data_IF_398853788373
#
_entry.id   IF_398853788373
#
_cell.length_a   1.000
_cell.length_b   1.000
_cell.length_c   1.000
_cell.angle_alpha   90.00
_cell.angle_beta   90.00
_cell.angle_gamma   90.00
#
_symmetry.space_group_name_H-M   'P 1'
#
loop_
_entity.id
_entity.type
_entity.pdbx_description
1 polymer ?
#
# COMPACT_ATOMS: atom_id res chain seq x y z
N UNK A 1 -74.98 27.28 60.64
CA UNK A 1 -73.31 27.49 61.05
C UNK A 1 -72.81 26.34 59.61
N UNK A 2 -72.43 27.07 58.98
CA UNK A 2 -71.84 26.94 57.45
C UNK A 2 -70.05 26.14 57.03
N UNK A 3 -69.76 25.19 57.07
CA UNK A 3 -68.35 25.07 57.06
C UNK A 3 -68.28 24.89 55.73
N UNK A 4 -67.41 25.61 54.49
CA UNK A 4 -67.07 25.47 53.37
C UNK A 4 -66.24 24.47 53.16
N UNK A 5 -66.17 23.38 52.48
CA UNK A 5 -65.00 23.12 52.17
C UNK A 5 -64.34 23.28 50.61
N UNK A 6 -62.73 23.66 50.72
CA UNK A 6 -62.03 23.68 49.94
C UNK A 6 -61.67 22.65 49.11
N UNK A 7 -61.60 22.43 48.36
CA UNK A 7 -60.72 21.22 47.33
C UNK A 7 -59.92 22.18 46.48
N UNK A 8 -58.75 21.96 46.35
CA UNK A 8 -57.54 22.04 45.77
C UNK A 8 -57.02 21.54 44.51
N UNK A 9 -57.35 22.09 43.31
CA UNK A 9 -56.76 21.15 42.37
C UNK A 9 -55.12 21.47 41.99
N UNK A 10 -54.77 19.84 42.14
CA UNK A 10 -53.16 19.94 41.77
C UNK A 10 -53.10 19.70 40.28
N UNK A 11 -52.19 21.04 39.54
CA UNK A 11 -52.22 20.43 38.64
C UNK A 11 -50.81 19.90 38.28
N UNK A 12 -50.90 18.72 37.51
CA UNK A 12 -49.56 17.92 37.10
C UNK A 12 -48.95 18.46 35.90
N UNK A 13 -48.05 19.39 35.96
CA UNK A 13 -47.74 19.72 34.51
C UNK A 13 -46.38 18.86 34.43
N UNK A 14 -47.03 17.39 33.55
CA UNK A 14 -45.62 16.88 32.92
C UNK A 14 -44.61 17.77 31.95
N UNK A 15 -43.67 17.64 32.41
CA UNK A 15 -42.49 18.45 31.36
C UNK A 15 -42.18 17.26 30.10
N UNK A 16 -42.39 17.03 29.37
CA UNK A 16 -42.01 15.98 28.13
C UNK A 16 -40.77 16.54 27.73
N UNK A 17 -39.23 16.69 28.05
CA UNK A 17 -38.37 16.45 27.50
C UNK A 17 -37.97 15.43 26.51
N UNK A 18 -38.20 16.45 25.48
CA UNK A 18 -37.99 15.88 23.90
C UNK A 18 -36.09 15.75 23.62
N UNK A 19 -36.03 14.81 23.35
CA UNK A 19 -34.42 14.31 23.06
C UNK A 19 -34.42 14.06 21.98
N UNK A 20 -33.58 15.13 21.20
CA UNK A 20 -33.10 15.60 19.97
C UNK A 20 -32.35 14.68 19.64
N UNK A 21 -32.14 13.26 19.19
CA UNK A 21 -31.47 12.29 18.53
C UNK A 21 -30.83 13.23 17.36
N UNK A 22 -29.60 14.04 17.59
CA UNK A 22 -28.72 14.34 16.38
C UNK A 22 -28.50 13.76 15.34
N UNK A 23 -29.05 13.13 14.23
CA UNK A 23 -28.90 12.24 13.28
C UNK A 23 -27.37 13.26 12.93
N UNK A 24 -26.01 12.20 13.05
CA UNK A 24 -25.04 12.28 12.63
C UNK A 24 -25.42 12.19 10.82
N UNK A 25 -25.22 13.01 10.27
CA UNK A 25 -25.27 13.13 8.64
C UNK A 25 -24.14 11.70 8.72
N UNK A 26 -24.29 10.69 7.84
CA UNK A 26 -23.08 10.09 7.10
C UNK A 26 -22.57 10.83 6.34
N UNK A 27 -21.21 10.25 6.61
CA UNK A 27 -19.92 11.03 5.62
C UNK A 27 -20.83 10.40 4.64
N UNK A 28 -20.27 11.21 3.39
CA UNK A 28 -20.09 10.56 2.35
C UNK A 28 -19.56 9.62 1.62
N UNK A 29 -20.04 8.53 0.63
CA UNK A 29 -19.33 7.30 0.68
C UNK A 29 -18.10 7.75 0.07
N UNK A 30 -16.86 7.19 0.46
CA UNK A 30 -15.65 7.46 -0.62
C UNK A 30 -15.90 6.51 -1.86
N UNK A 31 -15.72 7.34 -3.22
CA UNK A 31 -15.66 6.80 -4.18
C UNK A 31 -14.74 6.27 -4.85
N UNK A 32 -14.25 5.77 -5.32
CA UNK A 32 -13.09 5.22 -6.37
C UNK A 32 -13.21 4.74 -7.28
N UNK A 33 -12.69 5.37 -8.35
CA UNK A 33 -12.86 5.32 -9.63
C UNK A 33 -12.05 4.62 -10.36
N UNK A 34 -12.05 3.04 -10.76
CA UNK A 34 -11.12 2.71 -11.03
C UNK A 34 -11.01 2.91 -13.03
N UNK A 35 -9.45 2.70 -13.14
CA UNK A 35 -8.91 2.93 -14.87
C UNK A 35 -8.80 1.78 -15.08
N UNK A 36 -9.51 1.37 -16.20
CA UNK A 36 -9.37 0.35 -17.28
C UNK A 36 -7.88 -0.07 -17.74
N UNK A 37 -6.76 -0.31 -18.43
CA UNK A 37 -5.60 -1.01 -18.87
C UNK A 37 -5.50 -1.28 -19.79
N UNK A 38 -6.66 -2.65 -19.70
CA UNK A 38 -6.36 -3.91 -21.08
C UNK A 38 -8.00 -4.47 -20.34
N UNK A 39 -8.49 -5.43 -21.18
CA UNK A 39 -9.97 -6.18 -21.39
C UNK A 39 -10.26 -6.58 -20.13
N UNK A 40 -8.98 -6.91 -18.93
CA UNK A 40 -9.51 -7.84 -17.89
C UNK A 40 -9.36 -7.15 -16.87
N UNK A 41 -7.86 -5.91 -16.90
CA UNK A 41 -7.48 -5.25 -15.84
C UNK A 41 -7.36 -4.00 -15.25
N UNK A 42 -7.93 -3.48 -14.43
CA UNK A 42 -8.23 -2.42 -13.90
C UNK A 42 -7.44 -2.03 -11.92
N UNK A 43 -6.66 -0.80 -12.29
CA UNK A 43 -6.21 -0.34 -11.24
C UNK A 43 -7.34 1.12 -10.40
N UNK A 44 -6.85 1.16 -9.52
CA UNK A 44 -6.88 2.57 -8.62
C UNK A 44 -5.82 3.50 -8.32
N UNK A 45 -5.96 4.57 -8.58
CA UNK A 45 -4.79 5.21 -8.59
C UNK A 45 -4.36 6.25 -7.60
N UNK A 46 -3.74 6.00 -6.79
CA UNK A 46 -3.39 6.72 -5.61
C UNK A 46 -2.49 8.33 -5.83
N UNK A 47 -3.09 8.97 -4.46
CA UNK A 47 -2.15 10.26 -5.02
C UNK A 47 -0.64 10.49 -4.63
N UNK A 48 -0.35 11.28 -5.35
CA UNK A 48 1.27 11.89 -5.34
C UNK A 48 1.59 12.42 -3.70
N UNK A 49 2.51 11.84 -2.84
CA UNK A 49 2.56 12.56 -1.86
C UNK A 49 2.72 11.00 -0.56
N UNK A 50 2.40 11.69 0.16
CA UNK A 50 2.30 10.95 1.91
C UNK A 50 1.25 10.77 1.94
N UNK A 51 0.90 9.31 2.78
CA UNK A 51 -0.64 9.49 3.45
C UNK A 51 -1.06 10.51 4.66
N UNK A 52 -2.44 11.53 4.40
CA UNK A 52 -2.83 12.09 5.63
C UNK A 52 -4.05 11.71 5.72
N UNK A 53 -4.98 12.77 6.65
CA UNK A 53 -6.40 12.06 7.32
C UNK A 53 -6.72 12.93 6.14
N UNK A 54 -6.34 14.00 5.04
CA UNK A 54 -7.10 14.80 4.66
C UNK A 54 -7.19 13.99 2.86
N UNK A 55 -6.35 12.96 2.51
CA UNK A 55 -6.12 12.24 1.69
C UNK A 55 -6.85 10.64 1.97
N UNK A 56 -7.64 10.38 3.05
CA UNK A 56 -7.98 9.76 3.95
C UNK A 56 -6.96 8.05 3.73
N UNK A 57 -5.28 8.63 3.21
CA UNK A 57 -4.26 7.28 3.70
C UNK A 57 -4.42 6.68 2.05
N UNK A 58 -5.25 7.74 1.11
CA UNK A 58 -5.06 7.03 -0.33
C UNK A 58 -4.06 7.59 -1.50
N UNK A 59 -2.93 6.99 -1.18
CA UNK A 59 -1.23 7.16 -1.69
C UNK A 59 -1.01 5.87 -2.29
N UNK A 60 -1.21 5.05 -1.93
CA UNK A 60 -1.20 3.78 -2.80
C UNK A 60 -1.90 3.45 -4.02
N UNK A 61 -1.76 2.69 -4.92
CA UNK A 61 -1.98 1.96 -6.09
C UNK A 61 -2.92 0.62 -5.52
N UNK A 62 -4.07 0.27 -6.14
CA UNK A 62 -4.62 -1.01 -5.93
C UNK A 62 -4.84 -1.63 -7.18
N UNK A 63 -4.57 -3.02 -7.60
CA UNK A 63 -5.46 -3.40 -8.87
C UNK A 63 -6.37 -4.52 -8.42
N UNK A 64 -7.46 -4.67 -9.87
CA UNK A 64 -8.24 -6.05 -9.94
C UNK A 64 -8.56 -6.60 -11.28
N UNK A 65 -8.50 -7.96 -11.41
CA UNK A 65 -8.80 -8.79 -12.56
C UNK A 65 -9.93 -9.04 -12.55
N UNK A 66 -10.78 -8.82 -14.06
CA UNK A 66 -12.27 -9.29 -13.92
C UNK A 66 -11.82 -10.90 -14.68
N UNK A 67 -12.51 -12.22 -14.27
CA UNK A 67 -12.52 -13.37 -14.29
C UNK A 67 -13.94 -13.74 -14.86
N UNK A 68 -14.10 -14.63 -16.00
CA UNK A 68 -15.26 -15.55 -15.60
C UNK A 68 -15.60 -16.17 -13.88
N UNK A 69 -14.32 -16.90 -13.79
CA UNK A 69 -15.44 -17.24 -12.10
C UNK A 69 -14.71 -16.32 -10.71
N UNK A 70 -14.60 -14.98 -11.04
CA UNK A 70 -14.34 -13.93 -9.82
C UNK A 70 -13.69 -12.83 -10.06
N UNK A 71 -13.25 -12.24 -9.25
CA UNK A 71 -12.16 -11.06 -9.22
C UNK A 71 -11.08 -11.91 -7.82
N UNK A 72 -9.66 -11.32 -9.06
CA UNK A 72 -8.63 -11.25 -8.21
C UNK A 72 -8.16 -9.43 -8.09
N UNK A 73 -7.56 -9.42 -6.95
CA UNK A 73 -6.97 -8.31 -6.52
C UNK A 73 -5.86 -8.42 -6.09
N UNK A 74 -5.32 -6.86 -6.30
CA UNK A 74 -3.74 -7.01 -6.11
C UNK A 74 -3.68 -5.84 -5.39
N UNK A 75 -3.25 -6.03 -3.70
CA UNK A 75 -3.38 -5.39 -2.65
C UNK A 75 -4.74 -4.42 -2.13
N UNK A 76 -5.17 -3.63 -1.11
CA UNK A 76 -6.10 -3.61 -0.64
C UNK A 76 -6.05 -1.98 -0.16
N UNK A 77 -5.18 -0.99 -0.36
CA UNK A 77 -5.41 0.48 -0.26
C UNK A 77 -4.79 0.23 1.59
N UNK A 78 -4.72 1.65 1.96
CA UNK A 78 -4.10 2.10 3.27
C UNK A 78 -5.13 1.84 4.44
N UNK A 79 -6.48 2.20 4.19
CA UNK A 79 -7.44 2.03 5.30
C UNK A 79 -8.71 0.96 5.19
N UNK A 80 -9.25 0.88 6.05
CA UNK A 80 -10.88 -0.34 5.87
C UNK A 80 -11.76 0.44 5.12
N UNK A 81 -11.68 2.02 5.05
CA UNK A 81 -12.78 2.89 4.34
C UNK A 81 -12.29 2.17 2.84
N UNK A 82 -11.16 2.72 2.43
CA UNK A 82 -10.59 2.25 1.21
C UNK A 82 -10.84 0.93 0.19
N UNK A 83 -10.72 -0.20 1.12
CA UNK A 83 -10.77 -1.56 1.25
C UNK A 83 -12.30 -1.23 0.37
N UNK A 84 -13.03 -0.94 1.30
CA UNK A 84 -14.67 -1.04 0.98
C UNK A 84 -15.11 -0.35 -0.35
N UNK A 85 -14.71 0.78 -0.27
CA UNK A 85 -14.59 1.75 -1.31
C UNK A 85 -14.06 1.18 -2.45
N UNK A 86 -13.31 0.26 -2.55
CA UNK A 86 -12.56 -0.51 -3.67
C UNK A 86 -13.64 -1.59 -3.74
N UNK A 87 -13.79 -2.42 -3.21
CA UNK A 87 -15.13 -3.59 -3.37
C UNK A 87 -16.26 -2.91 -4.01
N UNK A 88 -16.84 -1.54 -3.28
CA UNK A 88 -17.83 -0.93 -4.04
C UNK A 88 -17.86 -0.52 -5.54
N UNK A 89 -16.36 -0.09 -5.93
CA UNK A 89 -16.11 0.24 -7.07
C UNK A 89 -16.32 -0.94 -7.74
N UNK A 90 -15.34 -2.22 -7.62
CA UNK A 90 -15.74 -3.07 -8.21
C UNK A 90 -16.90 -3.63 -8.67
N UNK A 91 -17.85 -3.99 -7.37
CA UNK A 91 -19.51 -3.88 -7.91
C UNK A 91 -19.94 -3.14 -8.94
N UNK A 92 -19.72 -2.12 -8.98
CA UNK A 92 -19.66 -1.31 -10.74
C UNK A 92 -19.57 -1.70 -11.80
N UNK A 93 -17.96 -2.25 -12.17
CA UNK A 93 -17.72 -3.06 -13.01
C UNK A 93 -18.10 -4.59 -13.31
N UNK A 94 -18.62 -4.92 -12.82
CA UNK A 94 -18.68 -6.63 -13.01
C UNK A 94 -19.58 -7.20 -11.82
N UNK A 95 -20.34 -7.91 -11.42
CA UNK A 95 -21.33 -9.04 -10.69
C UNK A 95 -20.65 -9.80 -9.99
N UNK A 96 -19.27 -10.13 -10.64
CA UNK A 96 -18.61 -11.57 -10.12
C UNK A 96 -17.73 -10.83 -8.45
N UNK A 97 -18.46 -11.54 -8.00
CA UNK A 97 -17.71 -11.91 -6.37
C UNK A 97 -16.20 -11.90 -6.73
N UNK A 98 -15.45 -10.87 -5.26
CA UNK A 98 -14.09 -10.95 -5.30
C UNK A 98 -13.62 -12.09 -4.34
N UNK A 99 -12.76 -12.72 -4.74
CA UNK A 99 -12.33 -14.66 -4.46
C UNK A 99 -11.10 -14.22 -3.79
N UNK A 100 -10.31 -13.44 -4.63
CA UNK A 100 -8.79 -13.28 -4.03
C UNK A 100 -8.48 -12.02 -3.53
N UNK A 101 -7.49 -11.69 -2.79
CA UNK A 101 -6.76 -10.52 -2.79
C UNK A 101 -5.61 -10.91 -2.66
N UNK A 102 -4.52 -10.62 -2.99
CA UNK A 102 -3.25 -10.67 -3.07
C UNK A 102 -2.18 -9.58 -2.63
N UNK A 103 -1.55 -9.30 -1.59
CA UNK A 103 -0.90 -8.72 -0.95
C UNK A 103 0.45 -8.97 -1.94
N UNK A 104 0.97 -7.51 -2.39
CA UNK A 104 2.05 -7.16 -2.67
C UNK A 104 3.43 -7.05 -1.56
N UNK A 105 3.05 -6.73 -0.68
CA UNK A 105 3.63 -6.82 0.61
C UNK A 105 2.90 -6.11 1.59
N UNK A 106 4.06 -6.27 2.95
CA UNK A 106 3.03 -5.60 4.32
C UNK A 106 3.60 -4.51 4.69
N UNK A 107 3.18 -3.20 3.45
CA UNK A 107 3.09 -2.06 4.11
C UNK A 107 1.76 -1.43 4.27
N UNK A 108 1.68 -0.69 5.26
CA UNK A 108 0.63 -0.15 5.53
C UNK A 108 -0.66 0.52 4.85
N UNK A 109 0.44 1.17 3.38
CA UNK A 109 -0.83 1.27 2.11
C UNK A 109 -1.01 0.44 1.70
N UNK A 110 -0.81 -0.88 1.76
CA UNK A 110 -1.14 -1.82 0.70
C UNK A 110 -2.27 -2.62 1.63
N UNK A 111 -2.22 -3.18 2.75
CA UNK A 111 -2.90 -4.40 3.45
C UNK A 111 -4.07 -3.72 4.54
N UNK A 112 -4.09 -2.25 4.84
CA UNK A 112 -5.25 -1.58 5.86
C UNK A 112 -6.76 -2.04 5.66
N UNK A 113 -6.93 -1.97 4.15
CA UNK A 113 -8.59 -2.56 3.66
C UNK A 113 -8.51 -3.77 3.53
N UNK A 114 -7.58 -4.99 3.60
CA UNK A 114 -7.92 -6.42 3.84
C UNK A 114 -9.07 -6.56 5.17
N UNK A 115 -9.04 -5.64 5.51
CA UNK A 115 -10.22 -5.91 6.75
C UNK A 115 -11.53 -5.84 5.74
N UNK A 116 -12.10 -5.12 4.67
CA UNK A 116 -12.69 -5.03 3.97
C UNK A 116 -13.54 -6.31 3.19
N UNK A 117 -11.96 -6.99 2.64
CA UNK A 117 -11.84 -7.78 1.81
C UNK A 117 -12.18 -8.87 2.58
N UNK A 118 -11.60 -9.82 3.68
CA UNK A 118 -11.67 -10.78 4.70
C UNK A 118 -13.27 -10.87 4.65
N UNK A 119 -14.15 -9.61 5.11
CA UNK A 119 -15.43 -9.26 5.45
C UNK A 119 -16.19 -9.43 4.30
N UNK A 120 -15.73 -9.35 2.83
CA UNK A 120 -16.80 -9.92 1.69
C UNK A 120 -16.20 -11.40 1.33
N UNK A 121 -15.55 -12.24 2.05
CA UNK A 121 -15.35 -13.70 1.80
C UNK A 121 -14.09 -13.63 1.23
N UNK A 122 -13.28 -13.23 0.37
CA UNK A 122 -12.12 -13.00 -0.40
C UNK A 122 -10.97 -13.61 0.58
N UNK A 123 -10.34 -14.80 -0.50
CA UNK A 123 -9.09 -15.92 0.39
C UNK A 123 -8.30 -14.31 0.23
N UNK A 124 -6.97 -14.29 1.80
CA UNK A 124 -5.98 -13.56 1.20
C UNK A 124 -4.71 -14.36 1.22
N UNK A 125 -4.35 -13.95 0.16
CA UNK A 125 -2.91 -14.54 -0.20
C UNK A 125 -1.52 -13.84 0.05
N UNK A 126 -0.71 -13.86 0.39
CA UNK A 126 0.97 -12.84 0.78
C UNK A 126 2.11 -14.26 0.57
N UNK A 127 2.82 -13.55 0.72
CA UNK A 127 4.57 -14.09 0.66
C UNK A 127 4.71 -14.65 2.05
N UNK A 128 5.44 -16.07 2.16
CA UNK A 128 5.65 -16.40 3.33
C UNK A 128 6.50 -15.76 4.62
N UNK A 129 7.49 -14.88 3.86
CA UNK A 129 8.10 -13.74 4.49
C UNK A 129 7.43 -12.95 5.39
N UNK A 130 5.87 -12.53 5.11
CA UNK A 130 5.33 -11.43 5.38
C UNK A 130 5.09 -11.62 6.97
N UNK A 131 4.83 -13.26 7.35
CA UNK A 131 4.89 -13.62 8.70
C UNK A 131 5.87 -12.77 9.43
N UNK A 132 6.91 -12.44 8.92
CA UNK A 132 7.97 -11.74 9.82
C UNK A 132 7.18 -10.68 10.50
N UNK A 133 6.42 -9.68 9.11
CA UNK A 133 6.26 -8.72 9.85
C UNK A 133 4.86 -8.49 10.89
N UNK A 134 4.06 -9.20 10.33
CA UNK A 134 2.67 -9.23 11.67
C UNK A 134 3.25 -9.86 13.10
N UNK A 135 4.75 -10.30 13.48
CA UNK A 135 4.76 -10.36 14.44
C UNK A 135 5.85 -9.81 14.84
N UNK A 136 6.41 -8.60 14.27
CA UNK A 136 7.03 -7.34 14.42
C UNK A 136 6.64 -6.14 15.79
N UNK A 137 7.47 -5.83 16.26
CA UNK A 137 7.04 -4.61 16.70
C UNK A 137 7.34 -3.28 16.12
N UNK A 138 7.88 -3.55 15.17
CA UNK A 138 7.78 -2.87 13.53
C UNK A 138 6.03 -2.15 12.99
N UNK A 139 5.79 -3.58 12.82
CA UNK A 139 4.04 -3.93 12.65
C UNK A 139 3.09 -2.90 13.54
N UNK A 140 3.06 -3.07 15.21
CA UNK A 140 2.71 -2.20 15.77
C UNK A 140 3.20 -0.48 16.26
N UNK A 141 4.07 -0.39 16.16
CA UNK A 141 4.23 0.83 16.43
C UNK A 141 3.54 1.61 14.35
N UNK A 142 4.31 1.08 13.52
CA UNK A 142 3.66 1.71 12.40
C UNK A 142 1.89 1.62 12.48
N UNK A 143 1.25 0.76 12.90
CA UNK A 143 -0.22 0.90 13.02
C UNK A 143 -0.49 1.91 13.87
N UNK A 144 -0.08 2.44 15.25
CA UNK A 144 0.36 3.39 16.19
C UNK A 144 0.42 4.54 15.47
N UNK A 145 1.47 4.62 14.90
CA UNK A 145 1.35 6.10 14.22
C UNK A 145 0.37 6.23 13.22
N UNK A 146 0.16 5.17 12.32
CA UNK A 146 -1.01 5.46 11.53
C UNK A 146 -2.53 5.80 12.24
N UNK A 147 -2.45 5.34 13.03
CA UNK A 147 -4.12 5.76 13.96
C UNK A 147 -4.04 6.95 14.08
N UNK A 148 -2.74 8.03 14.59
CA UNK A 148 -2.40 9.51 15.01
C UNK A 148 -2.62 10.00 13.73
N UNK A 149 -1.91 9.85 12.37
CA UNK A 149 -1.74 10.22 11.38
C UNK A 149 -2.69 10.35 10.43
N UNK A 150 -3.54 8.89 10.18
CA UNK A 150 -4.65 9.25 9.33
C UNK A 150 -6.09 8.90 10.61
N UNK A 151 -6.33 9.13 11.33
CA UNK A 151 -7.37 9.66 12.15
C UNK A 151 -8.50 10.35 11.20
N UNK A 152 -9.81 10.23 11.18
CA UNK A 152 -10.19 8.95 12.05
C UNK A 152 -10.35 7.43 10.90
N UNK A 153 -9.74 7.53 9.89
CA UNK A 153 -9.91 6.45 8.72
C UNK A 153 -8.70 5.22 9.13
N UNK A 154 -8.12 5.26 9.99
CA UNK A 154 -7.41 4.40 10.89
C UNK A 154 -7.66 4.36 12.48
N UNK A 155 -7.98 3.66 12.52
CA UNK A 155 -8.71 3.79 14.21
C UNK A 155 -8.43 2.41 15.16
N UNK A 156 -9.06 2.51 16.45
CA UNK A 156 -9.10 0.82 17.47
C UNK A 156 -9.24 -0.54 16.95
N UNK A 157 -10.19 0.00 15.62
CA UNK A 157 -10.68 -1.59 15.12
C UNK A 157 -9.85 -1.66 13.96
N UNK A 158 -9.17 -1.31 13.44
CA UNK A 158 -7.89 -1.65 12.41
C UNK A 158 -6.72 -2.24 12.79
N UNK A 159 -7.03 -3.52 11.95
CA UNK A 159 -5.78 -4.51 12.08
C UNK A 159 -4.96 -4.72 11.35
N UNK A 160 -3.76 -5.38 11.30
CA UNK A 160 -2.98 -6.15 10.59
C UNK A 160 -3.51 -8.05 10.46
N UNK A 161 -3.94 -8.13 9.35
CA UNK A 161 -4.60 -9.31 9.06
C UNK A 161 -3.60 -10.47 8.40
N UNK A 162 -3.52 -11.22 8.72
CA UNK A 162 -2.37 -12.67 8.47
C UNK A 162 -3.29 -13.30 7.09
N UNK A 163 -2.27 -13.67 5.98
CA UNK A 163 -2.84 -14.30 5.25
C UNK A 163 -3.57 -15.71 5.38
N UNK A 164 -4.36 -16.26 4.61
CA UNK A 164 -5.05 -17.69 4.67
C UNK A 164 -4.22 -18.38 3.76
N UNK A 165 -3.88 -17.42 2.88
CA UNK A 165 -2.27 -18.66 2.32
C UNK A 165 -0.65 -17.84 1.90
N UNK A 166 -0.06 -18.55 2.91
CA UNK A 166 1.14 -18.24 2.60
C UNK A 166 2.06 -18.69 1.20
N UNK A 167 2.37 -18.00 0.01
CA UNK A 167 2.93 -18.75 -0.97
C UNK A 167 4.52 -18.46 -0.44
N UNK A 168 5.41 -20.11 -0.94
CA UNK A 168 6.17 -20.49 -0.47
C UNK A 168 7.00 -20.29 -1.86
N UNK A 169 8.20 -19.67 -2.28
CA UNK A 169 8.91 -19.87 -3.16
C UNK A 169 10.10 -20.43 -2.98
N UNK A 170 10.35 -21.44 -2.40
CA UNK A 170 11.65 -22.69 -2.36
C UNK A 170 11.88 -23.30 -3.15
N UNK A 171 10.92 -23.67 -4.37
CA UNK A 171 10.76 -24.82 -5.16
C UNK A 171 10.90 -23.76 -6.55
N UNK A 172 11.08 -22.53 -6.76
CA UNK A 172 11.36 -21.49 -7.52
C UNK A 172 11.22 -20.16 -7.90
N UNK A 173 11.15 -18.96 -8.27
CA UNK A 173 11.07 -17.60 -8.48
C UNK A 173 9.43 -17.34 -8.79
N UNK A 174 9.04 -18.03 -9.16
CA UNK A 174 7.11 -18.31 -9.82
C UNK A 174 6.25 -19.42 -9.40
N UNK A 175 5.34 -19.09 -9.01
CA UNK A 175 3.78 -19.73 -8.79
C UNK A 175 2.79 -19.05 -9.86
N UNK A 176 2.51 -20.22 -10.71
CA UNK A 176 1.48 -20.18 -11.56
C UNK A 176 0.66 -20.51 -10.92
N UNK A 177 -0.56 -19.86 -11.30
CA UNK A 177 -2.42 -20.07 -11.10
C UNK A 177 -2.98 -19.92 -12.35
N UNK A 178 -4.40 -20.08 -12.11
CA UNK A 178 -5.82 -19.73 -13.37
C UNK A 178 -6.72 -19.86 -12.54
N UNK A 179 -7.52 -19.05 -13.00
CA UNK A 179 -9.15 -18.14 -12.58
C UNK A 179 -9.73 -18.19 -13.82
N UNK A 180 -10.80 -18.55 -14.03
CA UNK A 180 -11.78 -18.29 -15.26
C UNK A 180 -11.17 -18.09 -15.96
N UNK A 181 -10.41 -19.14 -16.76
CA UNK A 181 -9.56 -18.44 -17.79
C UNK A 181 -8.44 -17.66 -18.35
N UNK A 182 -8.29 -16.89 -16.83
CA UNK A 182 -7.08 -15.97 -16.97
C UNK A 182 -5.89 -16.66 -16.01
N UNK A 183 -5.06 -17.00 -16.60
CA UNK A 183 -3.32 -17.23 -16.28
C UNK A 183 -2.27 -16.26 -15.58
N UNK A 184 -2.38 -16.58 -14.32
CA UNK A 184 -1.95 -15.67 -13.56
C UNK A 184 -0.32 -16.14 -13.45
N UNK A 185 1.09 -15.54 -13.22
CA UNK A 185 2.28 -15.69 -12.37
C UNK A 185 2.52 -14.95 -11.40
N UNK A 186 2.49 -14.98 -10.18
CA UNK A 186 3.34 -14.52 -9.31
C UNK A 186 5.05 -14.36 -9.31
N UNK A 187 5.46 -13.96 -9.12
CA UNK A 187 6.73 -13.49 -8.92
C UNK A 187 7.24 -13.08 -8.24
N UNK A 188 8.38 -14.19 -7.10
CA UNK A 188 9.57 -13.61 -6.08
C UNK A 188 10.25 -12.61 -6.68
N UNK A 189 10.08 -11.02 -5.60
CA UNK A 189 11.22 -10.29 -5.83
C UNK A 189 11.53 -9.97 -4.21
N UNK A 190 11.24 -10.60 -3.35
CA UNK A 190 11.62 -10.56 -1.80
C UNK A 190 12.88 -10.78 -2.02
N UNK A 191 12.74 -9.31 -0.64
CA UNK A 191 14.51 -8.47 -0.17
C UNK A 191 14.72 -7.34 -1.42
N UNK A 192 13.86 -7.12 -2.11
CA UNK A 192 13.89 -5.88 -2.66
C UNK A 192 13.52 -4.80 -2.02
N UNK A 193 12.39 -4.12 -2.31
CA UNK A 193 11.40 -3.18 -1.59
C UNK A 193 11.48 -3.54 0.11
N UNK A 194 10.75 -4.65 0.07
CA UNK A 194 10.56 -5.53 1.25
C UNK A 194 10.96 -6.57 1.65
N UNK A 195 11.03 -7.60 2.38
CA UNK A 195 11.59 -8.36 2.30
C UNK A 195 10.64 -9.77 1.97
N UNK A 196 8.89 -9.60 1.78
CA UNK A 196 8.17 -10.15 1.04
C UNK A 196 7.29 -9.99 -0.80
N UNK A 197 8.26 -9.24 -0.93
CA UNK A 197 7.87 -8.21 -2.36
C UNK A 197 7.64 -9.49 -3.11
N UNK A 198 6.19 -9.46 -3.61
CA UNK A 198 5.75 -10.10 -4.74
C UNK A 198 4.49 -9.36 -5.82
N UNK A 199 5.10 -9.57 -7.32
CA UNK A 199 4.46 -8.83 -8.42
C UNK A 199 3.50 -10.35 -8.75
N UNK A 200 2.64 -9.67 -9.69
CA UNK A 200 1.56 -10.58 -10.32
C UNK A 200 1.72 -10.15 -11.72
N UNK A 201 1.84 -11.17 -12.44
CA UNK A 201 1.72 -10.99 -14.01
C UNK A 201 0.48 -11.99 -14.61
N UNK A 202 -0.40 -10.43 -15.69
CA UNK A 202 -1.56 -11.02 -15.86
C UNK A 202 -1.80 -11.67 -16.98
N UNK A 203 -1.10 -12.96 -17.76
CA UNK A 203 -0.49 -13.34 -19.32
C UNK A 203 -0.91 -13.09 -20.39
N UNK A 204 -2.13 -13.02 -20.09
CA UNK A 204 -3.48 -13.01 -21.40
C UNK A 204 -3.58 -11.31 -21.81
N UNK A 205 -3.26 -10.43 -20.90
CA UNK A 205 -3.24 -9.15 -21.38
C UNK A 205 -1.85 -8.26 -21.34
N UNK A 206 -0.84 -9.32 -20.74
CA UNK A 206 0.76 -8.99 -20.49
C UNK A 206 0.88 -7.46 -19.66
N UNK A 207 0.04 -7.46 -18.61
CA UNK A 207 0.08 -6.62 -17.48
C UNK A 207 1.14 -7.13 -16.24
N UNK A 208 1.90 -6.28 -15.93
CA UNK A 208 2.17 -6.34 -14.60
C UNK A 208 1.80 -5.23 -13.46
N UNK A 209 1.83 -6.19 -12.50
CA UNK A 209 1.33 -5.41 -10.96
C UNK A 209 3.06 -5.81 -10.22
N UNK A 210 3.46 -4.25 -10.05
CA UNK A 210 4.56 -4.71 -9.69
C UNK A 210 4.67 -4.36 -8.10
N UNK A 211 3.43 -4.09 -7.45
CA UNK A 211 4.03 -2.96 -5.98
C UNK A 211 4.37 -2.24 -6.08
N UNK A 212 5.40 -1.85 -5.04
CA UNK A 212 6.63 -1.08 -4.98
C UNK A 212 8.20 -1.26 -5.39
N UNK A 213 7.90 -1.91 -5.84
CA UNK A 213 9.68 -2.24 -7.15
C UNK A 213 9.33 -1.02 -7.97
N UNK A 214 8.67 -0.36 -8.18
CA UNK A 214 8.44 1.04 -9.59
C UNK A 214 7.59 1.75 -8.74
N UNK A 215 7.98 3.06 -9.12
CA UNK A 215 7.13 4.13 -8.83
C UNK A 215 7.52 5.13 -9.97
N UNK A 216 6.03 5.46 -10.50
CA UNK A 216 6.00 6.43 -11.42
C UNK A 216 5.96 8.48 -10.68
N UNK A 217 6.53 9.22 -11.52
CA UNK A 217 5.87 10.73 -10.81
C UNK A 217 6.40 11.44 -9.44
N UNK A 218 7.82 10.40 -8.56
CA UNK A 218 7.88 10.68 -7.13
C UNK A 218 8.77 9.90 -6.85
N UNK A 219 9.47 10.63 -5.38
CA UNK A 219 10.49 9.63 -5.03
C UNK A 219 9.87 7.99 -4.65
N UNK A 220 10.57 7.43 -4.70
CA UNK A 220 10.28 5.98 -3.96
C UNK A 220 10.55 5.85 -2.49
N UNK A 221 9.57 5.41 -1.24
CA UNK A 221 10.12 4.84 0.00
C UNK A 221 11.14 3.66 -0.70
N UNK A 222 12.49 4.11 -0.15
CA UNK A 222 13.71 2.98 0.00
C UNK A 222 13.52 2.35 1.33
N UNK A 223 13.74 3.55 2.31
CA UNK A 223 14.46 3.31 3.79
C UNK A 223 15.50 2.19 3.88
N UNK A 224 15.35 1.37 4.48
CA UNK A 224 16.22 -0.04 5.02
C UNK A 224 16.01 -0.98 3.85
N UNK A 225 15.47 -0.80 2.67
CA UNK A 225 15.34 -1.68 1.65
C UNK A 225 17.15 -2.20 1.42
N UNK A 226 16.90 -3.49 0.27
CA UNK A 226 17.88 -4.10 -0.41
C UNK A 226 18.18 -3.53 -2.03
N UNK A 227 18.75 -2.39 -1.92
CA UNK A 227 18.97 -1.12 -2.95
C UNK A 227 19.25 -1.54 -4.35
N UNK A 228 20.66 -2.88 -3.84
CA UNK A 228 21.53 -3.86 -4.79
C UNK A 228 20.31 -4.89 -5.50
N UNK A 229 19.23 -5.60 -4.58
CA UNK A 229 18.50 -6.36 -4.61
C UNK A 229 17.61 -5.82 -5.76
N UNK A 230 16.75 -4.36 -5.02
CA UNK A 230 15.86 -3.97 -5.99
C UNK A 230 16.62 -3.55 -7.56
N UNK A 231 17.13 -2.80 -7.62
CA UNK A 231 17.75 -2.81 -8.73
C UNK A 231 17.91 -3.94 -9.93
N UNK A 232 18.32 -5.34 -9.63
CA UNK A 232 18.00 -6.31 -10.12
C UNK A 232 16.66 -6.61 -10.16
N UNK A 233 15.94 -6.83 -9.66
CA UNK A 233 14.48 -6.86 -9.37
C UNK A 233 13.10 -5.68 -10.94
N UNK A 234 13.93 -4.72 -10.71
CA UNK A 234 13.88 -3.81 -11.75
C UNK A 234 14.30 -4.41 -13.21
N UNK A 235 15.55 -5.07 -13.09
CA UNK A 235 15.36 -6.08 -14.41
C UNK A 235 15.01 -7.40 -14.52
N UNK A 236 14.40 -7.89 -13.83
CA UNK A 236 13.79 -9.02 -13.80
C UNK A 236 12.18 -8.22 -14.55
N UNK A 237 12.17 -7.22 -13.96
CA UNK A 237 10.37 -7.03 -14.27
C UNK A 237 10.18 -7.11 -16.09
N UNK A 238 11.24 -6.47 -16.67
CA UNK A 238 11.72 -6.57 -17.77
C UNK A 238 11.70 -7.94 -18.51
N UNK A 239 12.09 -9.36 -18.10
CA UNK A 239 12.40 -10.46 -18.74
C UNK A 239 10.96 -10.56 -19.15
N UNK A 240 9.53 -10.16 -18.00
CA UNK A 240 8.72 -10.70 -18.57
C UNK A 240 8.11 -9.73 -19.58
N UNK A 241 8.74 -9.20 -20.49
CA UNK A 241 7.83 -8.42 -21.42
C UNK A 241 6.78 -7.72 -21.62
N UNK A 242 5.98 -7.01 -20.51
CA UNK A 242 5.25 -6.66 -19.96
C UNK A 242 4.78 -5.15 -21.24
N UNK A 243 3.25 -5.17 -21.42
CA UNK A 243 2.80 -3.82 -22.60
C UNK A 243 2.35 -2.78 -21.35
N UNK A 244 2.15 -3.42 -20.55
CA UNK A 244 1.87 -2.65 -19.48
C UNK A 244 2.23 -2.71 -17.85
N UNK A 245 2.95 -1.40 -17.19
CA UNK A 245 2.77 -2.23 -15.89
C UNK A 245 2.23 -1.00 -14.72
N UNK A 246 1.47 -1.70 -13.82
CA UNK A 246 0.92 -0.70 -12.83
C UNK A 246 1.27 -0.49 -11.77
N UNK A 247 2.43 0.72 -11.15
CA UNK A 247 3.42 0.47 -10.17
C UNK A 247 2.12 0.54 -8.75
N UNK A 248 3.77 0.12 -7.47
CA UNK A 248 2.59 0.50 -6.63
C UNK A 248 2.24 2.05 -6.22
N UNK A 249 3.07 2.85 -6.41
CA UNK A 249 2.63 4.31 -6.93
C UNK A 249 2.48 4.93 -7.86
N UNK A 250 1.98 6.19 -8.29
CA UNK A 250 1.58 6.78 -9.72
C UNK A 250 1.08 5.80 -11.26
N UNK A 251 1.28 6.76 -12.17
CA UNK A 251 0.79 6.36 -13.03
C UNK A 251 1.19 5.11 -13.82
N UNK A 252 0.31 4.30 -14.14
CA UNK A 252 0.68 3.30 -15.43
C UNK A 252 1.05 3.28 -16.15
N UNK A 253 2.38 2.75 -16.83
CA UNK A 253 3.54 3.00 -17.38
C UNK A 253 2.83 1.76 -18.78
N UNK A 254 3.23 2.12 -20.31
CA UNK A 254 3.11 1.47 -21.42
C UNK A 254 4.47 1.16 -22.15
N UNK A 255 5.36 2.32 -20.92
CA UNK A 255 7.27 2.69 -21.86
C UNK A 255 7.85 2.50 -20.72
N UNK A 256 7.89 1.08 -20.03
CA UNK A 256 8.32 0.75 -18.85
C UNK A 256 9.60 0.99 -18.59
N UNK A 257 10.59 1.16 -19.36
CA UNK A 257 11.51 1.40 -19.43
C UNK A 257 12.05 2.58 -19.27
N UNK A 258 11.33 3.64 -19.60
CA UNK A 258 11.73 5.12 -20.02
C UNK A 258 11.63 5.25 -18.36
N UNK A 259 9.64 5.13 -17.57
CA UNK A 259 9.19 5.43 -16.82
C UNK A 259 10.06 4.88 -15.61
N UNK A 260 10.41 3.95 -15.65
CA UNK A 260 11.24 2.86 -14.48
C UNK A 260 12.64 3.63 -14.10
N UNK A 261 13.34 4.71 -15.04
CA UNK A 261 14.38 5.38 -15.02
C UNK A 261 14.71 6.35 -13.65
N UNK A 262 13.61 6.81 -13.35
CA UNK A 262 13.64 7.54 -12.04
C UNK A 262 13.96 6.88 -10.80
N UNK A 263 12.76 5.79 -10.44
CA UNK A 263 13.32 5.15 -9.25
C UNK A 263 14.42 4.70 -9.52
N UNK A 264 14.99 4.15 -10.85
CA UNK A 264 16.61 3.52 -11.00
C UNK A 264 17.82 4.08 -10.60
N UNK A 265 17.41 5.41 -11.45
CA UNK A 265 18.80 6.62 -11.11
C UNK A 265 18.58 6.98 -9.54
N UNK A 266 17.85 6.88 -9.32
CA UNK A 266 17.45 7.25 -7.52
C UNK A 266 18.45 6.37 -6.68
N UNK A 267 18.18 4.99 -6.84
CA UNK A 267 18.34 3.92 -6.14
C UNK A 267 20.29 4.17 -6.39
N UNK A 268 20.47 3.81 -7.55
CA UNK A 268 21.80 4.02 -7.63
C UNK A 268 22.62 5.41 -7.16
N UNK A 269 22.06 6.28 -7.13
CA UNK A 269 22.36 8.18 -6.86
C UNK A 269 22.44 7.32 -5.33
N UNK A 270 21.21 7.03 -3.92
CA UNK A 270 21.61 6.60 -3.31
C UNK A 270 22.92 5.49 -2.66
N UNK A 271 23.06 4.87 -3.26
CA UNK A 271 23.94 4.07 -3.14
C UNK A 271 25.32 4.40 -3.89
N UNK A 272 25.47 5.03 -4.52
CA UNK A 272 26.62 6.16 -5.01
C UNK A 272 27.35 7.17 -3.63
N UNK A 273 26.49 7.69 -3.59
CA UNK A 273 26.64 8.91 -2.77
C UNK A 273 26.71 8.36 -1.19
N UNK A 274 26.25 7.55 -0.78
CA UNK A 274 26.07 7.09 0.58
C UNK A 274 27.10 5.90 0.89
N UNK A 275 27.68 5.46 -0.45
CA UNK A 275 28.30 4.36 -0.71
C UNK A 275 29.56 5.03 -0.56
N UNK A 276 30.19 6.46 -0.99
CA UNK A 276 31.54 7.39 -1.36
C UNK A 276 31.51 7.69 0.10
N UNK A 277 30.35 8.10 0.54
CA UNK A 277 30.27 8.60 2.54
C UNK A 277 31.12 7.67 3.04
N UNK A 278 30.59 6.52 3.27
CA UNK A 278 31.00 5.33 4.19
C UNK A 278 33.00 4.81 3.94
N UNK A 279 32.75 4.39 2.82
CA UNK A 279 34.23 4.39 2.09
C UNK A 279 35.66 5.91 2.49
N UNK A 280 35.00 6.43 2.79
CA UNK A 280 35.72 7.92 2.76
C UNK A 280 35.44 8.04 4.34
N UNK A 281 34.86 7.34 5.22
CA UNK A 281 34.51 7.41 6.96
C UNK A 281 33.75 8.75 6.62
N UNK A 282 33.39 9.47 6.49
CA UNK A 282 32.51 10.78 6.40
C UNK A 282 31.24 10.42 7.17
N UNK A 283 30.54 11.06 8.19
CA UNK A 283 29.64 10.65 8.57
C UNK A 283 28.31 10.97 8.24
N UNK A 284 27.28 10.52 8.23
CA UNK A 284 25.60 10.74 7.36
C UNK A 284 25.47 11.61 7.36
N UNK A 285 25.85 12.71 8.99
CA UNK A 285 25.09 13.92 8.32
C UNK A 285 25.92 15.21 7.89
N UNK A 286 27.41 15.10 7.36
CA UNK A 286 28.32 15.78 6.74
C UNK A 286 27.66 15.19 5.08
N UNK A 287 28.00 14.22 5.06
CA UNK A 287 27.66 13.12 3.61
C UNK A 287 26.14 13.41 3.05
N UNK A 288 25.00 13.57 4.16
CA UNK A 288 24.13 14.11 3.56
C UNK A 288 23.87 15.70 3.40
N UNK A 289 24.58 16.92 4.17
CA UNK A 289 24.67 17.76 3.58
C UNK A 289 25.19 18.54 2.27
N UNK A 290 26.21 17.59 2.25
CA UNK A 290 27.29 17.97 1.02
C UNK A 290 26.63 17.13 -0.38
N UNK A 291 25.78 16.13 -0.48
CA UNK A 291 25.64 15.86 -1.00
C UNK A 291 24.22 16.36 -1.97
N UNK A 292 24.45 16.86 -3.60
CA UNK A 292 23.14 17.66 -4.20
C UNK A 292 22.34 16.56 -4.63
N UNK A 293 21.50 17.34 -4.06
CA UNK A 293 19.70 16.58 -4.35
C UNK A 293 19.08 17.03 -5.46
N UNK A 294 19.55 18.24 -5.85
CA UNK A 294 18.59 18.94 -6.85
C UNK A 294 18.07 18.53 -8.33
N UNK A 295 19.04 17.25 -8.49
CA UNK A 295 18.07 16.04 -9.56
C UNK A 295 16.75 15.81 -9.29
N UNK A 296 16.12 15.35 -8.25
CA UNK A 296 15.42 14.66 -7.06
C UNK A 296 14.20 15.33 -6.39
N UNK A 297 15.08 17.10 -5.99
CA UNK A 297 14.45 18.02 -5.31
C UNK A 297 13.15 18.05 -5.43
N UNK A 298 12.93 18.41 -6.66
CA UNK A 298 11.39 19.07 -7.39
C UNK A 298 10.45 17.68 -7.14
N UNK A 299 10.69 16.21 -7.24
CA UNK A 299 9.54 15.82 -7.02
C UNK A 299 8.70 15.42 -5.76
N UNK A 300 7.44 15.04 -6.11
CA UNK A 300 6.48 14.59 -4.43
C UNK A 300 7.38 13.76 -3.77
N UNK A 301 7.07 13.77 -2.40
CA UNK A 301 7.52 12.74 -1.53
C UNK A 301 9.18 12.81 -1.11
N UNK A 302 9.62 13.77 -2.04
CA UNK A 302 11.07 14.30 -1.74
C UNK A 302 11.46 14.68 -0.10
N UNK A 303 10.90 15.59 0.26
CA UNK A 303 11.20 16.19 1.44
C UNK A 303 10.58 15.33 2.59
N UNK A 304 9.30 14.29 2.25
CA UNK A 304 9.28 13.24 3.20
C UNK A 304 9.91 12.58 3.58
N UNK A 305 10.66 12.09 2.38
CA UNK A 305 11.17 9.95 2.23
C UNK A 305 12.64 10.75 2.25
N UNK A 306 12.98 11.73 1.83
CA UNK A 306 14.98 11.43 1.02
C UNK A 306 16.29 11.60 2.13
N UNK A 307 15.76 12.28 3.53
CA UNK A 307 16.71 12.30 4.26
C UNK A 307 16.38 10.50 5.15
N UNK A 308 15.18 9.80 5.48
CA UNK A 308 14.81 8.75 5.77
C UNK A 308 15.85 7.52 4.91
N UNK A 309 15.23 7.42 3.44
CA UNK A 309 15.86 6.79 2.31
C UNK A 309 17.58 6.98 2.49
N UNK A 310 17.96 8.05 2.20
CA UNK A 310 19.72 8.36 2.04
C UNK A 310 20.15 7.57 3.79
N UNK A 311 19.29 7.99 4.59
CA UNK A 311 20.14 7.33 6.34
C UNK A 311 20.21 5.70 6.05
N UNK A 312 18.55 4.81 5.82
CA UNK A 312 18.60 3.94 5.38
C UNK A 312 19.78 3.41 4.66
N UNK A 313 20.02 3.78 3.56
CA UNK A 313 21.21 3.13 2.64
C UNK A 313 22.31 3.61 3.51
N UNK A 314 22.79 4.30 3.79
CA UNK A 314 23.73 4.82 4.14
C UNK A 314 24.23 3.80 5.23
N UNK A 315 23.56 3.06 6.66
CA UNK A 315 23.38 2.00 7.26
C UNK A 315 24.01 0.60 6.11
N UNK A 316 23.39 0.37 5.27
CA UNK A 316 23.28 -0.80 4.26
C UNK A 316 24.66 -0.59 4.01
N UNK A 317 25.25 0.52 3.29
CA UNK A 317 26.68 0.55 2.60
C UNK A 317 27.16 0.17 3.48
N UNK A 318 27.29 0.94 5.23
CA UNK A 318 28.00 0.53 6.77
C UNK A 318 28.02 -1.30 6.32
N UNK A 319 26.89 -1.78 6.64
CA UNK A 319 27.03 -3.36 6.48
C UNK A 319 27.65 -3.92 5.17
N UNK A 320 27.41 -3.40 4.22
CA UNK A 320 27.98 -4.40 3.23
C UNK A 320 29.71 -4.42 3.30
N UNK A 321 29.81 -2.68 3.11
CA UNK A 321 31.17 -2.68 3.85
C UNK A 321 31.80 -3.66 4.98
N UNK A 322 31.22 -4.29 5.50
CA UNK A 322 31.79 -4.78 7.10
C UNK A 322 32.05 -6.27 6.48
N UNK A 323 30.80 -6.70 6.16
CA UNK A 323 30.45 -8.20 5.15
C UNK A 323 31.61 -8.44 4.05
N UNK A 324 32.25 -7.38 2.97
CA UNK A 324 33.59 -7.57 2.87
C UNK A 324 34.52 -7.63 2.62
N UNK A 325 35.16 -7.27 4.19
CA UNK A 325 36.21 -7.37 4.34
C UNK A 325 36.30 -9.12 4.67
N UNK A 326 37.70 -9.44 4.39
CA UNK A 326 38.18 -10.53 4.75
C UNK A 326 38.27 -10.93 6.10
#
# INVERSE_FOLDING_TARGET
MAHILRRGLAALTACMALVSVAATAAEPALELKPIQVSPHVYYFGGQSGMASAANKGFMSNASFVVTDDGVVAFDSLGTPALGQAMLDAIAKVTNQPVKRVIVSHYHADHIYGLQAFQKAGAEIWAHAKGQGYLNSDIAEERLEQRRKDLAPWVDENTRVLPADRWLDFTSGKTIPFTMGGINFRLIDVSGAHSDDDVMLYVEQDQVLLAGDLYFTGRIPFVGDADSKAWLAALDSMLDVKPKIVIPGHGASSSNTQADMALTRSYLEYLRQEMGAAVNDMVGFEEAYAATDWSRFESYPAFKEANRINAYGQYLRMERESLEGKP
#
